data_IF_702436568164
#
_entry.id   IF_702436568164
#
_cell.length_a   1.000
_cell.length_b   1.000
_cell.length_c   1.000
_cell.angle_alpha   90.00
_cell.angle_beta   90.00
_cell.angle_gamma   90.00
#
_symmetry.space_group_name_H-M   'P 1'
#
loop_
_entity.id
_entity.type
_entity.pdbx_description
1 polymer ?
#
# COMPACT_ATOMS: atom_id res chain seq x y z
N UNK A 1 13.24 -30.14 39.84
CA UNK A 1 13.52 -29.12 38.69
C UNK A 1 11.75 -28.75 37.67
N UNK A 2 11.52 -27.84 37.54
CA UNK A 2 9.97 -27.29 36.77
C UNK A 2 10.90 -27.09 35.19
N UNK A 3 10.23 -27.88 34.32
CA UNK A 3 11.26 -27.23 32.57
C UNK A 3 10.39 -26.07 32.62
N UNK A 4 9.70 -25.60 32.73
CA UNK A 4 9.02 -23.93 32.39
C UNK A 4 9.77 -23.11 33.36
N UNK A 5 10.65 -23.00 34.43
CA UNK A 5 11.06 -22.21 34.92
C UNK A 5 12.46 -22.12 34.98
N UNK A 6 13.10 -21.00 35.63
CA UNK A 6 14.31 -20.88 36.28
C UNK A 6 14.82 -21.75 36.95
N UNK A 7 15.81 -21.96 37.09
CA UNK A 7 16.44 -23.14 38.20
C UNK A 7 17.03 -21.84 39.18
N UNK A 8 15.97 -22.52 40.50
CA UNK A 8 16.56 -21.58 41.97
C UNK A 8 17.10 -22.46 42.78
N UNK A 9 18.65 -22.14 43.13
CA UNK A 9 18.81 -22.66 43.76
C UNK A 9 19.45 -21.64 45.07
N UNK A 10 19.10 -22.59 46.03
CA UNK A 10 18.99 -22.31 47.31
C UNK A 10 20.33 -22.56 48.46
N UNK A 11 21.22 -22.06 49.14
CA UNK A 11 22.39 -23.04 49.80
C UNK A 11 21.80 -22.62 51.46
N UNK A 12 21.28 -23.38 51.99
CA UNK A 12 20.92 -23.54 53.29
C UNK A 12 22.04 -24.12 54.22
N UNK A 13 22.26 -23.23 55.31
CA UNK A 13 23.80 -23.51 56.44
C UNK A 13 22.66 -24.86 57.31
N UNK A 14 22.57 -25.86 57.49
CA UNK A 14 22.06 -26.51 58.52
C UNK A 14 23.06 -26.70 59.86
N UNK A 15 22.90 -26.33 61.20
CA UNK A 15 23.45 -26.90 62.21
C UNK A 15 22.58 -27.38 63.00
N UNK A 16 23.60 -27.89 64.41
CA UNK A 16 23.10 -28.61 65.25
C UNK A 16 21.89 -28.01 66.24
N UNK A 17 21.11 -26.29 66.37
CA UNK A 17 20.87 -25.73 66.78
C UNK A 17 19.42 -25.39 66.19
N UNK A 18 19.70 -25.59 64.78
CA UNK A 18 18.33 -25.22 63.70
C UNK A 18 18.08 -26.49 63.30
N UNK A 19 16.88 -27.32 63.49
CA UNK A 19 16.03 -28.35 63.13
C UNK A 19 15.71 -28.35 62.17
N UNK A 20 14.68 -26.57 62.48
CA UNK A 20 13.87 -26.70 61.28
C UNK A 20 14.03 -25.11 60.44
N UNK A 21 14.05 -25.27 59.45
CA UNK A 21 14.17 -23.92 58.39
C UNK A 21 13.09 -23.86 57.80
N UNK A 22 12.54 -22.22 57.87
CA UNK A 22 11.35 -22.24 57.53
C UNK A 22 11.87 -21.35 55.60
N UNK A 23 11.65 -22.03 54.40
CA UNK A 23 11.98 -21.45 53.29
C UNK A 23 11.18 -20.23 52.67
N UNK A 24 9.75 -20.10 53.28
CA UNK A 24 9.37 -18.96 52.94
C UNK A 24 8.65 -18.87 51.55
N UNK A 25 8.07 -18.14 50.98
CA UNK A 25 7.19 -18.46 49.57
C UNK A 25 8.74 -17.89 48.13
N UNK A 26 8.86 -19.46 47.58
CA UNK A 26 9.86 -19.22 46.54
C UNK A 26 9.10 -18.91 45.30
N UNK A 27 9.04 -17.83 44.69
CA UNK A 27 8.34 -17.36 43.48
C UNK A 27 9.73 -17.91 42.33
N UNK A 28 9.07 -18.39 41.21
CA UNK A 28 9.36 -19.13 40.45
C UNK A 28 9.41 -18.28 39.07
N UNK A 29 10.73 -17.92 37.99
CA UNK A 29 10.42 -16.80 36.98
C UNK A 29 10.47 -17.94 35.95
N UNK A 30 9.32 -17.48 35.31
CA UNK A 30 8.79 -18.29 33.83
C UNK A 30 10.66 -17.90 32.54
N UNK A 31 10.95 -19.09 32.56
CA UNK A 31 11.92 -19.26 31.24
C UNK A 31 11.28 -18.69 30.15
N UNK A 32 10.77 -18.55 29.59
CA UNK A 32 10.05 -17.70 28.43
C UNK A 32 9.79 -16.90 28.48
N UNK A 33 10.38 -16.17 27.78
CA UNK A 33 10.42 -14.32 27.49
C UNK A 33 9.28 -14.54 26.69
N UNK A 34 8.11 -13.56 27.12
CA UNK A 34 6.88 -13.71 25.60
C UNK A 34 7.68 -12.56 24.56
N UNK A 35 7.75 -14.00 23.67
CA UNK A 35 8.27 -13.24 22.83
C UNK A 35 7.43 -12.22 22.06
N UNK A 36 7.80 -11.12 21.74
CA UNK A 36 7.14 -9.88 21.18
C UNK A 36 6.79 -10.38 19.90
N UNK A 37 4.90 -10.44 19.79
CA UNK A 37 4.83 -11.06 18.55
C UNK A 37 5.13 -10.14 17.34
N UNK A 38 5.72 -11.31 16.32
CA UNK A 38 6.54 -10.93 15.56
C UNK A 38 5.59 -10.83 14.06
N UNK A 39 4.84 -9.01 14.45
CA UNK A 39 3.70 -8.67 13.49
C UNK A 39 4.49 -8.37 12.00
N UNK A 40 4.34 -9.94 11.13
CA UNK A 40 4.71 -9.58 9.53
C UNK A 40 3.75 -9.03 9.27
N UNK A 41 4.26 -8.03 8.79
CA UNK A 41 3.66 -6.98 8.16
C UNK A 41 3.90 -7.19 6.39
N UNK A 42 3.42 -7.91 5.86
CA UNK A 42 3.37 -8.58 4.56
C UNK A 42 3.37 -7.11 3.71
N UNK A 43 4.07 -6.18 3.06
CA UNK A 43 4.08 -5.40 2.00
C UNK A 43 3.26 -6.04 0.87
N UNK A 44 2.04 -5.22 0.40
CA UNK A 44 1.59 -5.73 -0.21
C UNK A 44 2.51 -5.89 -1.86
N UNK A 45 2.26 -6.57 -2.90
CA UNK A 45 3.35 -7.04 -3.78
C UNK A 45 3.18 -5.20 -5.02
N UNK A 46 4.39 -4.90 -5.55
CA UNK A 46 4.18 -3.89 -5.89
C UNK A 46 3.54 -3.87 -7.00
N UNK A 47 2.82 -4.67 -7.91
CA UNK A 47 2.69 -4.97 -8.91
C UNK A 47 1.67 -6.44 -9.28
N UNK A 48 0.22 -6.65 -9.25
CA UNK A 48 -0.59 -7.36 -9.03
C UNK A 48 -1.04 -7.80 -10.40
N UNK A 49 -1.02 -8.51 -11.19
CA UNK A 49 -2.31 -9.24 -12.38
C UNK A 49 -3.62 -9.73 -11.81
N UNK A 50 -4.60 -8.84 -12.51
CA UNK A 50 -6.04 -9.31 -12.10
C UNK A 50 -6.77 -9.05 -13.36
N UNK A 51 -7.07 -10.44 -14.03
CA UNK A 51 -7.85 -10.45 -15.17
C UNK A 51 -6.76 -9.48 -16.01
N UNK A 52 -7.30 -8.83 -16.84
CA UNK A 52 -7.35 -7.62 -17.92
C UNK A 52 -6.68 -6.46 -17.35
N UNK A 53 -6.60 -6.25 -15.86
CA UNK A 53 -6.25 -5.39 -15.41
C UNK A 53 -4.76 -5.48 -14.69
N UNK A 54 -3.90 -4.56 -14.75
CA UNK A 54 -2.37 -4.35 -13.86
C UNK A 54 -2.50 -3.01 -12.78
N UNK A 55 -2.45 -3.76 -11.70
CA UNK A 55 -2.74 -2.97 -10.59
C UNK A 55 -1.29 -2.60 -9.99
N UNK A 56 -1.08 -1.51 -9.93
CA UNK A 56 0.24 -0.76 -9.23
C UNK A 56 0.04 -0.07 -7.51
N UNK A 57 0.75 -0.81 -6.97
CA UNK A 57 0.86 -0.26 -5.32
C UNK A 57 1.55 1.16 -5.49
N UNK A 58 0.84 1.91 -5.20
CA UNK A 58 1.83 3.47 -5.91
C UNK A 58 2.65 3.67 -4.55
N UNK A 59 2.23 3.08 -3.34
CA UNK A 59 3.58 3.25 -2.08
C UNK A 59 4.76 2.22 -2.14
N UNK A 60 5.11 1.58 -3.11
CA UNK A 60 6.17 0.56 -3.80
C UNK A 60 6.91 1.48 -4.37
N UNK A 61 6.68 2.25 -4.70
CA UNK A 61 7.22 3.33 -5.85
C UNK A 61 7.49 4.63 -5.44
N UNK A 62 9.03 5.39 -4.99
CA UNK A 62 9.04 6.27 -4.54
C UNK A 62 9.26 7.45 -4.65
N UNK A 63 8.47 8.63 -4.89
CA UNK A 63 8.02 9.73 -5.46
C UNK A 63 8.64 10.87 -4.61
N UNK A 64 9.11 11.66 -4.99
CA UNK A 64 9.53 13.10 -4.26
C UNK A 64 8.59 13.86 -3.62
N UNK A 65 9.04 14.68 -2.79
CA UNK A 65 8.09 14.95 -1.78
C UNK A 65 7.10 15.92 -2.58
N UNK A 66 5.71 15.75 -2.53
CA UNK A 66 4.77 17.13 -3.31
C UNK A 66 5.05 16.49 -4.72
N UNK A 67 5.44 15.53 -5.53
CA UNK A 67 5.22 14.99 -6.73
C UNK A 67 3.82 14.77 -6.95
N UNK A 68 3.68 15.06 -8.46
CA UNK A 68 2.38 14.67 -8.95
C UNK A 68 1.99 13.05 -9.17
N UNK A 69 0.67 13.20 -9.87
CA UNK A 69 0.59 11.90 -10.08
C UNK A 69 1.17 11.39 -11.22
N UNK A 70 1.55 12.86 -12.58
CA UNK A 70 2.61 12.61 -13.85
C UNK A 70 3.95 11.76 -13.39
N UNK A 71 4.65 11.99 -12.34
CA UNK A 71 5.90 11.96 -11.82
C UNK A 71 5.85 10.25 -11.12
N UNK A 72 4.83 9.92 -10.42
CA UNK A 72 4.45 8.38 -10.29
C UNK A 72 4.05 7.32 -11.05
N UNK A 73 3.34 7.94 -12.57
CA UNK A 73 3.36 7.34 -13.65
C UNK A 73 4.72 6.75 -14.10
N UNK A 74 5.69 7.68 -14.43
CA UNK A 74 6.71 7.69 -14.45
C UNK A 74 7.34 6.27 -14.17
N UNK A 75 7.36 6.23 -12.71
CA UNK A 75 8.01 5.62 -12.49
C UNK A 75 7.16 3.69 -12.48
N UNK A 76 6.48 3.77 -13.15
CA UNK A 76 5.47 2.31 -13.32
C UNK A 76 6.39 1.62 -14.53
N UNK A 77 6.58 0.57 -14.24
CA UNK A 77 7.27 -0.25 -15.31
C UNK A 77 5.99 -0.67 -16.30
N UNK A 78 6.10 -0.19 -17.63
CA UNK A 78 5.50 -0.59 -18.74
C UNK A 78 4.44 1.02 -18.77
N UNK A 79 4.55 1.87 -17.95
CA UNK A 79 4.05 3.13 -18.67
C UNK A 79 4.93 4.29 -18.67
N UNK A 80 4.82 5.42 -19.75
CA UNK A 80 5.80 6.14 -20.06
C UNK A 80 4.62 7.35 -20.59
N UNK A 81 5.20 8.46 -19.99
CA UNK A 81 4.55 9.81 -20.31
C UNK A 81 5.63 10.81 -20.93
N UNK A 82 4.94 11.03 -22.11
CA UNK A 82 5.82 12.12 -22.83
C UNK A 82 6.16 13.57 -22.17
N UNK A 83 6.84 14.08 -22.93
CA UNK A 83 7.17 15.68 -22.92
C UNK A 83 5.80 16.63 -22.78
N UNK A 84 4.84 16.11 -23.68
CA UNK A 84 3.70 17.18 -23.62
C UNK A 84 2.59 16.99 -21.95
N UNK A 85 3.11 15.51 -21.92
CA UNK A 85 2.18 15.09 -20.55
C UNK A 85 1.30 13.98 -20.90
N UNK A 86 1.26 13.45 -22.32
CA UNK A 86 0.68 12.25 -22.84
C UNK A 86 1.08 10.95 -22.27
N UNK A 87 0.26 10.09 -21.66
CA UNK A 87 0.50 8.93 -20.94
C UNK A 87 0.16 7.54 -22.09
N UNK A 88 1.01 6.89 -22.18
CA UNK A 88 1.10 5.56 -22.79
C UNK A 88 1.29 4.25 -21.90
N UNK A 89 0.69 3.39 -21.68
CA UNK A 89 0.44 2.17 -20.79
C UNK A 89 0.79 1.13 -22.03
N UNK A 90 1.46 -0.22 -21.66
CA UNK A 90 2.03 -1.16 -22.80
C UNK A 90 1.80 -0.92 -23.89
N UNK A 91 2.78 0.03 -24.57
CA UNK A 91 2.48 0.76 -25.63
C UNK A 91 1.44 1.64 -26.42
N UNK A 92 0.25 1.58 -25.81
CA UNK A 92 -1.19 2.17 -26.15
C UNK A 92 -0.90 3.62 -25.10
N UNK A 93 -1.68 4.56 -26.44
CA UNK A 93 -1.81 5.76 -25.40
C UNK A 93 -3.27 5.54 -24.72
N UNK A 94 -3.16 6.13 -23.63
CA UNK A 94 -4.30 6.29 -22.65
C UNK A 94 -4.92 7.23 -22.78
N UNK A 95 -6.48 7.16 -23.03
CA UNK A 95 -7.14 8.04 -23.82
C UNK A 95 -8.08 8.71 -22.31
N UNK A 96 -8.30 7.76 -21.64
CA UNK A 96 -9.04 8.20 -20.14
C UNK A 96 -8.42 7.63 -19.01
N UNK A 97 -8.53 8.81 -17.82
CA UNK A 97 -7.95 9.09 -16.58
C UNK A 97 -9.18 8.61 -15.61
N UNK A 98 -9.39 8.07 -14.56
CA UNK A 98 -10.22 7.39 -13.80
C UNK A 98 -9.67 8.07 -12.43
N UNK A 99 -10.83 8.55 -11.34
CA UNK A 99 -10.29 8.50 -9.94
C UNK A 99 -11.62 7.93 -9.25
N UNK A 100 -11.16 6.93 -8.54
CA UNK A 100 -12.17 6.08 -7.69
C UNK A 100 -13.11 5.77 -8.57
N UNK A 101 -12.70 5.35 -10.19
CA UNK A 101 -14.09 4.97 -10.77
C UNK A 101 -14.68 5.88 -11.50
N UNK A 102 -14.67 6.85 -11.02
CA UNK A 102 -15.79 8.51 -12.00
C UNK A 102 -14.56 9.36 -12.42
N UNK A 103 -15.03 9.57 -13.66
CA UNK A 103 -14.47 10.76 -14.39
C UNK A 103 -14.00 11.90 -13.97
N UNK A 104 -12.46 12.23 -13.86
CA UNK A 104 -12.39 13.19 -13.03
C UNK A 104 -11.84 14.26 -13.80
N UNK A 105 -11.64 15.68 -13.91
CA UNK A 105 -11.44 16.97 -15.36
C UNK A 105 -11.36 16.83 -16.34
N UNK A 106 -12.80 16.05 -16.60
CA UNK A 106 -13.64 15.98 -17.93
C UNK A 106 -12.34 14.93 -19.00
N UNK A 107 -12.31 15.06 -19.97
CA UNK A 107 -11.90 13.83 -21.01
C UNK A 107 -10.38 14.31 -21.00
N UNK A 108 -9.76 14.95 -20.32
CA UNK A 108 -8.81 15.53 -20.35
C UNK A 108 -7.39 14.61 -19.61
N UNK A 109 -6.59 13.45 -19.65
CA UNK A 109 -5.94 12.79 -18.72
C UNK A 109 -4.64 13.83 -18.01
N UNK A 110 -3.98 14.72 -18.99
CA UNK A 110 -3.17 15.36 -18.82
C UNK A 110 -3.59 16.35 -17.48
N UNK A 111 -4.72 17.03 -16.99
CA UNK A 111 -5.23 17.85 -15.76
C UNK A 111 -5.30 16.42 -15.08
N UNK A 112 -5.95 15.53 -15.17
CA UNK A 112 -5.99 14.87 -13.85
C UNK A 112 -4.58 14.20 -13.22
N UNK A 113 -3.75 14.03 -14.39
CA UNK A 113 -1.96 13.33 -13.50
C UNK A 113 -1.07 14.71 -13.38
N UNK A 114 -1.38 15.99 -13.74
CA UNK A 114 -0.52 17.18 -13.05
C UNK A 114 -1.30 17.91 -12.22
N UNK A 115 -2.64 17.40 -11.79
CA UNK A 115 -2.93 18.11 -10.56
C UNK A 115 -3.39 17.62 -8.97
N UNK A 116 -3.52 16.05 -9.41
CA UNK A 116 -3.34 15.32 -8.41
C UNK A 116 -2.07 15.16 -7.42
N UNK A 117 -2.02 14.86 -6.20
CA UNK A 117 -0.87 14.46 -5.75
C UNK A 117 -0.50 13.01 -5.61
N UNK A 118 0.97 12.62 -6.22
CA UNK A 118 1.04 11.21 -5.94
C UNK A 118 0.92 10.79 -4.55
N UNK A 119 0.72 11.51 -3.22
CA UNK A 119 1.12 11.02 -2.17
C UNK A 119 -0.73 10.29 -1.47
N UNK A 120 -1.34 11.25 -2.47
CA UNK A 120 -3.01 10.68 -2.23
C UNK A 120 -3.16 9.55 -2.90
N UNK A 121 -2.78 8.73 -3.56
CA UNK A 121 -2.76 7.99 -4.65
C UNK A 121 -2.35 6.46 -3.83
N UNK A 122 -3.31 5.55 -3.54
CA UNK A 122 -3.11 4.60 -3.15
C UNK A 122 -2.86 3.08 -3.94
N UNK A 123 -3.58 3.18 -5.38
CA UNK A 123 -3.18 2.48 -6.35
C UNK A 123 -3.17 2.88 -7.76
N UNK A 124 -2.82 2.39 -8.61
CA UNK A 124 -2.85 2.88 -10.36
C UNK A 124 -2.98 1.52 -10.72
N UNK A 125 -4.23 1.61 -11.46
CA UNK A 125 -5.39 0.80 -12.48
C UNK A 125 -4.83 0.94 -13.62
N UNK A 126 -4.39 -0.04 -14.47
CA UNK A 126 -4.25 0.31 -15.99
C UNK A 126 -4.99 -1.09 -17.10
N UNK A 127 -5.66 -0.84 -17.58
CA UNK A 127 -7.20 -1.69 -17.77
C UNK A 127 -7.74 -1.16 -19.26
N UNK A 128 -7.77 -2.56 -20.30
CA UNK A 128 -8.95 -1.97 -21.33
C UNK A 128 -10.31 -1.99 -21.08
N UNK A 129 -10.68 -0.64 -21.60
CA UNK A 129 -12.02 -0.20 -21.45
C UNK A 129 -12.69 -0.39 -22.77
N UNK A 130 -14.03 -1.07 -22.49
CA UNK A 130 -14.83 -1.37 -23.88
C UNK A 130 -15.19 0.53 -24.37
N UNK A 131 -15.76 0.56 -25.27
CA UNK A 131 -16.04 1.75 -25.77
C UNK A 131 -17.29 2.35 -25.22
N UNK A 132 -17.36 3.52 -24.98
CA UNK A 132 -18.67 4.04 -24.69
C UNK A 132 -20.29 3.56 -25.55
N UNK A 133 -19.82 2.88 -26.30
CA UNK A 133 -20.86 2.67 -27.33
C UNK A 133 -21.48 1.52 -26.86
N UNK A 134 -20.24 -0.15 -26.56
CA UNK A 134 -20.03 -1.04 -26.05
C UNK A 134 -20.66 -1.18 -24.91
N UNK A 135 -20.41 -0.33 -23.75
CA UNK A 135 -21.03 -0.02 -22.83
C UNK A 135 -22.10 0.43 -22.48
N UNK A 136 -22.51 1.19 -23.42
CA UNK A 136 -24.45 1.38 -23.65
C UNK A 136 -25.34 0.39 -24.20
N UNK A 137 -24.62 -0.12 -25.20
CA UNK A 137 -24.96 -1.44 -25.84
C UNK A 137 -24.99 -2.64 -25.47
N UNK A 138 -23.70 -3.06 -24.70
CA UNK A 138 -23.33 -4.38 -24.07
C UNK A 138 -23.36 -5.34 -25.33
N UNK A 139 -23.07 -4.28 -26.29
CA UNK A 139 -22.32 -5.36 -27.47
C UNK A 139 -20.97 -5.14 -27.39
N UNK A 140 -20.38 -6.16 -28.29
CA UNK A 140 -19.06 -5.77 -27.80
C UNK A 140 -18.60 -5.38 -29.27
N UNK A 141 -17.71 -3.61 -29.72
CA UNK A 141 -17.87 -3.32 -30.94
C UNK A 141 -16.07 -3.82 -31.68
N UNK A 142 -15.67 -4.52 -30.61
CA UNK A 142 -14.10 -4.91 -30.96
C UNK A 142 -13.25 -3.33 -30.83
N UNK A 143 -13.59 -2.18 -30.13
CA UNK A 143 -13.23 -1.12 -30.07
C UNK A 143 -12.94 -0.88 -28.42
N UNK A 144 -11.50 -1.16 -27.71
CA UNK A 144 -11.12 -1.31 -26.59
C UNK A 144 -10.39 0.19 -26.51
N UNK A 145 -10.34 0.59 -25.35
CA UNK A 145 -9.13 1.99 -25.31
C UNK A 145 -8.32 1.78 -24.05
N UNK A 146 -7.24 1.96 -23.86
CA UNK A 146 -6.25 2.22 -22.57
C UNK A 146 -6.83 3.00 -21.72
N UNK A 147 -7.34 2.70 -20.80
CA UNK A 147 -7.77 3.45 -19.22
C UNK A 147 -6.58 3.13 -18.19
N UNK A 148 -6.37 4.73 -17.28
CA UNK A 148 -6.34 4.46 -16.06
C UNK A 148 -7.12 4.63 -15.14
N UNK A 149 -6.97 3.60 -13.80
CA UNK A 149 -7.98 4.29 -12.66
C UNK A 149 -6.79 4.45 -11.47
N UNK A 150 -6.74 5.69 -10.92
CA UNK A 150 -6.30 6.17 -10.11
C UNK A 150 -6.88 6.01 -8.57
N UNK A 151 -6.86 5.17 -7.24
CA UNK A 151 -7.57 4.91 -6.73
C UNK A 151 -7.20 5.56 -5.37
N UNK A 152 -8.06 6.65 -4.76
CA UNK A 152 -7.65 7.54 -3.85
C UNK A 152 -7.05 6.75 -1.88
N UNK A 153 -6.38 7.15 -1.38
CA UNK A 153 -6.11 6.72 -0.25
C UNK A 153 -7.49 6.99 0.67
N UNK A 154 -7.33 5.99 1.72
CA UNK A 154 -9.24 5.66 2.04
C UNK A 154 -8.97 7.80 3.16
N UNK A 155 -7.73 7.99 3.98
CA UNK A 155 -7.58 8.99 4.55
C UNK A 155 -7.86 10.33 3.65
N UNK A 156 -7.50 10.95 2.40
CA UNK A 156 -7.50 11.34 1.41
C UNK A 156 -8.75 11.50 0.45
N UNK A 157 -9.92 10.76 0.70
CA UNK A 157 -11.02 10.27 -0.72
C UNK A 157 -12.00 11.60 -0.16
N UNK A 158 -11.72 12.04 0.78
CA UNK A 158 -12.52 13.72 1.50
C UNK A 158 -12.33 14.82 1.65
N UNK A 159 -11.29 15.09 1.27
CA UNK A 159 -9.95 16.53 1.15
C UNK A 159 -9.72 17.04 -0.36
N UNK A 160 -9.66 18.34 0.20
CA UNK A 160 -9.47 19.51 -1.14
C UNK A 160 -8.15 19.27 -1.45
N UNK A 161 -7.72 19.13 -3.03
CA UNK A 161 -6.99 19.17 -3.51
C UNK A 161 -6.53 20.21 -4.57
N UNK A 162 -5.43 20.90 -4.40
CA UNK A 162 -5.03 21.88 -5.44
C UNK A 162 -3.16 22.35 -4.76
N UNK A 163 -2.68 23.26 -5.64
CA UNK A 163 -1.88 23.54 -5.59
C UNK A 163 -2.23 25.40 -5.59
N UNK A 164 -1.55 26.13 -4.72
CA UNK A 164 -1.75 27.44 -4.43
C UNK A 164 -0.22 28.18 -4.30
N UNK A 165 0.09 28.49 -5.62
CA UNK A 165 1.27 29.06 -5.81
C UNK A 165 0.85 30.82 -5.83
N UNK A 166 1.54 31.31 -4.67
CA UNK A 166 1.98 33.12 -4.81
C UNK A 166 2.53 33.26 -5.27
N UNK A 167 2.50 34.28 -6.60
CA UNK A 167 3.85 34.90 -6.70
C UNK A 167 4.13 36.12 -6.34
#
# INVERSE_FOLDING_TARGET
>A
THVNFHNENRFIKIDATHQQIEMGDIRLFDKYKSMNEIVVQAEAPPITLKEDTVEYNAGSFKTQPNANVEELLKKLPGVKVEKDGTVKAQGQKVNRVFVDGKEFFGNDPKLATRNLPADAIDKVQVYDRLSDQSQLTGFDDGNSEKAINLKLKKDKKKGLFGKAMAG
#
